data_IF_046207283842
#
_entry.id   IF_046207283842
#
_cell.length_a   1.000
_cell.length_b   1.000
_cell.length_c   1.000
_cell.angle_alpha   90.00
_cell.angle_beta   90.00
_cell.angle_gamma   90.00
#
_symmetry.space_group_name_H-M   'P 1'
#
loop_
_entity.id
_entity.type
_entity.pdbx_description
1 polymer ?
#
# COMPACT_ATOMS: atom_id res chain seq x y z
N UNK A 1 29.75 -17.46 22.53
CA UNK A 1 28.67 -16.54 23.85
C UNK A 1 26.75 -16.64 23.36
N UNK A 2 26.37 -16.16 24.71
CA UNK A 2 25.10 -16.95 24.51
C UNK A 2 23.78 -15.71 24.98
N UNK A 3 23.44 -15.61 23.46
CA UNK A 3 22.36 -14.63 23.47
C UNK A 3 21.51 -14.41 24.53
N UNK A 4 20.79 -15.49 25.51
CA UNK A 4 19.85 -15.69 26.08
C UNK A 4 20.23 -14.81 27.03
N UNK A 5 21.43 -14.48 27.74
CA UNK A 5 21.34 -13.61 29.22
C UNK A 5 20.90 -12.15 28.85
N UNK A 6 20.35 -11.29 27.59
CA UNK A 6 20.53 -9.80 27.41
C UNK A 6 19.45 -9.74 27.57
N UNK A 7 18.49 -10.68 27.40
CA UNK A 7 16.90 -10.03 27.37
C UNK A 7 16.07 -10.60 29.06
N UNK A 8 17.05 -11.14 29.71
CA UNK A 8 16.74 -11.50 31.36
C UNK A 8 16.85 -9.95 31.72
N UNK A 9 17.66 -9.38 31.88
CA UNK A 9 18.08 -7.94 32.22
C UNK A 9 17.50 -6.37 32.01
N UNK A 10 16.93 -6.93 30.22
CA UNK A 10 16.13 -5.48 29.98
C UNK A 10 14.68 -5.72 30.47
N UNK A 11 14.69 -4.28 31.40
CA UNK A 11 13.27 -3.64 32.35
C UNK A 11 12.97 -2.79 31.75
N UNK A 12 11.72 -2.84 30.89
CA UNK A 12 11.23 -1.68 29.77
C UNK A 12 10.79 -0.18 30.79
N UNK A 13 10.88 -1.00 31.85
CA UNK A 13 9.65 0.16 33.08
C UNK A 13 11.06 1.02 33.29
N UNK A 14 12.24 1.10 33.07
CA UNK A 14 13.88 1.63 33.77
C UNK A 14 14.57 1.88 32.72
N UNK A 15 14.91 0.97 31.67
CA UNK A 15 15.87 0.93 30.94
C UNK A 15 15.27 2.13 29.59
N UNK A 16 14.24 2.55 29.45
CA UNK A 16 13.33 3.51 28.18
C UNK A 16 13.51 5.07 29.06
N UNK A 17 14.05 5.09 30.17
CA UNK A 17 14.66 6.78 30.86
C UNK A 17 16.20 6.72 30.35
N UNK A 18 16.42 7.61 29.96
CA UNK A 18 17.62 8.06 29.55
C UNK A 18 18.30 8.37 31.08
N UNK A 19 19.29 7.37 31.26
CA UNK A 19 20.37 8.07 32.16
C UNK A 19 20.94 9.40 32.35
N UNK A 20 20.39 9.99 33.30
CA UNK A 20 20.92 11.46 33.37
C UNK A 20 22.46 11.89 33.84
N UNK A 21 23.18 11.52 32.82
CA UNK A 21 24.36 11.38 33.11
C UNK A 21 25.04 12.92 33.02
N UNK A 22 25.15 13.93 34.52
CA UNK A 22 25.36 14.90 33.88
C UNK A 22 27.02 14.95 33.76
N UNK A 23 27.43 16.35 32.41
CA UNK A 23 28.38 16.77 32.60
C UNK A 23 28.84 17.22 30.83
N UNK A 24 28.06 17.14 29.49
CA UNK A 24 28.63 17.89 28.99
C UNK A 24 27.50 19.26 28.19
N UNK A 25 27.86 20.16 28.29
CA UNK A 25 27.06 20.78 27.54
C UNK A 25 26.16 21.07 26.07
N UNK A 26 25.46 19.93 26.10
CA UNK A 26 23.99 19.86 25.37
C UNK A 26 23.16 21.17 25.76
N UNK A 27 23.64 22.12 25.52
CA UNK A 27 22.37 23.45 25.75
C UNK A 27 21.19 22.60 25.41
N UNK A 28 20.24 22.08 25.06
CA UNK A 28 18.93 22.21 25.20
C UNK A 28 18.74 23.23 25.44
N UNK A 29 18.09 23.71 23.85
CA UNK A 29 17.82 25.04 23.50
C UNK A 29 16.08 25.07 23.87
N UNK A 30 15.95 24.13 23.98
CA UNK A 30 14.77 23.55 24.60
C UNK A 30 14.01 23.26 25.75
N UNK A 31 14.96 23.86 27.06
CA UNK A 31 14.65 23.65 28.40
C UNK A 31 13.93 24.63 28.89
N UNK A 32 13.88 25.73 28.17
CA UNK A 32 12.88 26.79 29.10
C UNK A 32 11.62 27.29 27.78
N UNK A 33 11.17 26.36 27.07
CA UNK A 33 9.83 26.67 26.62
C UNK A 33 8.76 26.30 27.12
N UNK A 34 8.05 26.94 27.60
CA UNK A 34 6.65 26.19 28.67
C UNK A 34 6.21 25.16 28.00
N UNK A 35 5.86 24.08 28.54
CA UNK A 35 5.44 22.96 28.43
C UNK A 35 4.18 23.19 27.23
N UNK A 36 4.31 23.11 25.85
CA UNK A 36 3.56 23.62 24.92
C UNK A 36 1.55 23.25 25.78
N UNK A 37 1.11 24.06 26.26
CA UNK A 37 -0.23 23.81 27.02
C UNK A 37 -1.74 23.30 25.95
N UNK A 38 -1.23 23.13 25.05
CA UNK A 38 -2.13 22.54 23.97
C UNK A 38 -1.45 21.56 22.76
N UNK A 39 -1.16 20.12 23.10
CA UNK A 39 -0.95 19.59 22.26
C UNK A 39 -2.19 19.57 21.51
N UNK A 40 -1.75 19.98 20.42
CA UNK A 40 -2.61 20.32 19.34
C UNK A 40 -2.72 19.11 18.54
N UNK A 41 -3.44 17.98 18.79
CA UNK A 41 -4.01 16.98 18.45
C UNK A 41 -4.80 17.54 16.56
N UNK A 42 -3.62 16.50 15.84
CA UNK A 42 -4.19 16.59 14.04
C UNK A 42 -5.79 16.83 14.33
N UNK A 43 -6.23 17.87 13.45
CA UNK A 43 -7.10 17.72 13.08
C UNK A 43 -7.70 17.20 12.02
N UNK A 44 -8.18 15.78 12.31
CA UNK A 44 -8.29 14.67 11.35
C UNK A 44 -9.33 15.09 10.13
N UNK A 45 -9.47 15.38 9.26
CA UNK A 45 -10.50 16.31 8.13
C UNK A 45 -11.66 15.19 7.96
N UNK A 46 -12.53 15.12 7.78
CA UNK A 46 -13.95 14.58 7.83
C UNK A 46 -13.92 13.50 6.52
N UNK A 47 -12.83 13.71 5.73
CA UNK A 47 -12.92 13.31 4.47
C UNK A 47 -12.24 11.37 5.17
N UNK A 48 -11.12 11.51 5.94
CA UNK A 48 -10.89 10.52 7.17
C UNK A 48 -11.71 9.88 7.15
N UNK A 49 -12.89 10.04 7.93
CA UNK A 49 -14.02 9.44 8.07
C UNK A 49 -15.48 8.84 7.13
N UNK A 50 -14.96 9.31 6.24
CA UNK A 50 -15.85 9.33 5.27
C UNK A 50 -15.01 8.08 4.53
N UNK A 51 -13.79 8.15 4.38
CA UNK A 51 -13.06 6.74 3.40
C UNK A 51 -13.19 5.78 4.76
N UNK A 52 -13.19 6.04 6.32
CA UNK A 52 -13.22 4.24 7.29
C UNK A 52 -14.56 4.02 6.82
N UNK A 53 -15.52 4.73 6.54
CA UNK A 53 -16.92 4.49 6.20
C UNK A 53 -17.04 3.71 4.91
N UNK A 54 -16.68 4.39 3.84
CA UNK A 54 -16.61 3.48 2.52
C UNK A 54 -15.82 1.88 2.72
N UNK A 55 -14.66 1.77 3.57
CA UNK A 55 -14.02 0.99 3.90
C UNK A 55 -14.16 -0.37 4.21
N UNK A 56 -15.06 -0.07 5.71
CA UNK A 56 -16.25 -0.58 6.64
C UNK A 56 -17.16 -1.31 5.61
N UNK A 57 -17.64 -0.33 4.38
CA UNK A 57 -18.88 -1.04 3.99
C UNK A 57 -18.63 -2.11 2.55
N UNK A 58 -17.27 -1.59 2.06
CA UNK A 58 -16.78 -2.88 1.23
C UNK A 58 -16.12 -3.56 2.13
N UNK A 59 -15.98 -3.94 3.67
CA UNK A 59 -15.55 -4.88 4.25
C UNK A 59 -16.89 -5.92 4.73
N UNK A 60 -17.96 -5.32 4.83
CA UNK A 60 -19.14 -6.47 5.00
C UNK A 60 -19.53 -7.47 4.19
N UNK A 61 -19.73 -7.09 2.89
CA UNK A 61 -20.38 -8.09 1.92
C UNK A 61 -19.21 -9.01 1.78
N UNK A 62 -17.10 -8.56 2.17
CA UNK A 62 -16.96 -9.59 1.53
C UNK A 62 -16.99 -10.59 2.85
N UNK A 63 -16.50 -10.01 4.39
CA UNK A 63 -16.82 -10.74 5.41
C UNK A 63 -17.98 -11.37 5.49
N UNK A 64 -19.16 -11.36 4.67
CA UNK A 64 -20.34 -11.64 4.71
C UNK A 64 -20.17 -12.80 3.57
N UNK A 65 -19.67 -12.97 2.65
CA UNK A 65 -19.62 -13.92 0.87
C UNK A 65 -18.48 -15.06 1.87
N UNK A 66 -17.19 -14.45 2.94
CA UNK A 66 -16.24 -15.29 2.95
C UNK A 66 -16.22 -16.50 4.35
N UNK A 67 -17.19 -15.88 5.35
CA UNK A 67 -17.80 -17.03 6.06
C UNK A 67 -16.88 -17.27 7.55
N UNK A 68 -15.50 -17.30 7.07
CA UNK A 68 -14.39 -17.24 8.27
C UNK A 68 -13.37 -16.40 7.80
N UNK A 69 -13.38 -15.54 8.86
CA UNK A 69 -11.95 -13.97 9.20
C UNK A 69 -11.03 -14.26 9.01
N UNK A 70 -10.28 -15.69 9.09
CA UNK A 70 -9.27 -16.15 8.48
C UNK A 70 -8.96 -16.03 6.63
N UNK A 71 -9.96 -16.02 6.40
CA UNK A 71 -9.94 -16.18 4.72
C UNK A 71 -9.95 -14.96 3.93
N UNK A 72 -10.46 -13.95 4.91
CA UNK A 72 -10.62 -12.55 4.17
C UNK A 72 -9.94 -11.71 3.43
N UNK A 73 -9.73 -11.66 1.66
CA UNK A 73 -8.83 -11.62 0.93
C UNK A 73 -8.13 -9.97 1.25
N UNK A 74 -8.64 -9.20 1.63
CA UNK A 74 -8.25 -7.55 2.67
C UNK A 74 -6.83 -8.07 3.30
N UNK A 75 -6.78 -8.84 3.65
CA UNK A 75 -5.70 -9.06 4.56
C UNK A 75 -4.58 -9.20 3.56
N UNK A 76 -4.35 -9.71 2.51
CA UNK A 76 -3.34 -9.53 1.32
C UNK A 76 -3.35 -9.09 0.55
N UNK A 77 -4.16 -7.61 0.60
CA UNK A 77 -4.05 -6.50 -0.56
C UNK A 77 -2.68 -6.30 -0.79
N UNK A 78 -1.63 -6.51 -0.17
CA UNK A 78 -0.04 -6.29 -0.71
C UNK A 78 0.31 -7.18 -1.61
N UNK A 79 -0.09 -8.35 -1.25
CA UNK A 79 0.40 -9.39 -2.17
C UNK A 79 -0.41 -9.50 -3.33
N UNK A 80 -1.68 -9.26 -3.48
CA UNK A 80 -2.26 -9.06 -4.83
C UNK A 80 -2.22 -7.85 -5.46
N UNK A 81 -2.12 -6.85 -5.04
CA UNK A 81 -1.09 -6.00 -5.86
C UNK A 81 0.02 -6.31 -6.52
N UNK A 82 1.10 -6.68 -5.63
CA UNK A 82 2.02 -7.50 -6.31
C UNK A 82 1.74 -7.96 -7.44
N UNK A 83 0.92 -9.25 -7.49
CA UNK A 83 0.83 -10.10 -8.73
C UNK A 83 -0.29 -9.92 -9.64
N UNK A 84 -1.07 -8.41 -9.62
CA UNK A 84 -1.89 -7.70 -10.37
C UNK A 84 -0.50 -7.01 -11.20
N UNK A 85 0.23 -6.41 -10.42
CA UNK A 85 1.43 -5.83 -10.80
C UNK A 85 2.24 -6.67 -11.87
N UNK A 86 2.36 -7.47 -11.74
CA UNK A 86 3.31 -8.47 -12.43
C UNK A 86 2.26 -8.92 -13.83
N UNK A 87 0.68 -9.45 -13.63
CA UNK A 87 0.06 -9.38 -14.81
C UNK A 87 0.27 -8.04 -16.15
N UNK A 88 0.11 -6.96 -14.94
CA UNK A 88 0.24 -5.59 -16.07
C UNK A 88 0.96 -5.62 -16.85
N UNK A 89 2.32 -6.01 -16.35
CA UNK A 89 3.94 -5.82 -16.48
C UNK A 89 4.38 -6.99 -18.19
N UNK A 90 3.94 -7.86 -17.97
CA UNK A 90 3.79 -8.49 -18.42
C UNK A 90 3.39 -8.70 -19.87
N UNK A 91 1.71 -8.43 -19.80
CA UNK A 91 0.56 -7.88 -21.03
C UNK A 91 1.24 -6.77 -21.48
N UNK A 92 1.67 -5.56 -20.43
CA UNK A 92 2.23 -4.61 -21.01
C UNK A 92 3.55 -4.34 -21.91
N UNK A 93 4.36 -5.17 -21.67
CA UNK A 93 5.56 -5.53 -22.43
C UNK A 93 4.99 -6.37 -23.62
N UNK A 94 4.25 -7.43 -23.60
CA UNK A 94 3.44 -7.76 -24.97
C UNK A 94 3.31 -6.72 -25.96
N UNK A 95 2.46 -5.84 -25.04
CA UNK A 95 1.84 -4.53 -26.16
C UNK A 95 2.63 -3.61 -26.77
N UNK A 96 4.19 -3.40 -25.90
CA UNK A 96 4.97 -2.47 -26.52
C UNK A 96 5.63 -3.08 -27.48
N UNK A 97 5.75 -4.09 -27.59
CA UNK A 97 6.60 -5.39 -28.46
C UNK A 97 6.15 -5.21 -29.82
N UNK A 98 4.96 -5.44 -29.87
CA UNK A 98 3.85 -5.73 -30.96
C UNK A 98 3.94 -4.52 -31.36
N UNK A 99 2.97 -3.46 -30.97
CA UNK A 99 3.20 -2.34 -30.84
C UNK A 99 3.74 -0.95 -32.20
N UNK A 100 3.03 -0.75 -33.42
CA UNK A 100 3.58 0.03 -34.11
C UNK A 100 3.62 1.43 -34.15
N UNK A 101 4.27 2.37 -33.48
CA UNK A 101 4.16 3.42 -33.77
C UNK A 101 4.42 4.32 -35.28
N UNK A 102 3.24 4.74 -35.36
CA UNK A 102 3.04 5.62 -36.49
C UNK A 102 1.56 6.23 -37.16
N UNK A 103 1.27 7.34 -37.26
CA UNK A 103 0.59 8.22 -37.98
C UNK A 103 -0.90 7.28 -38.44
N UNK A 104 -0.56 6.28 -39.55
CA UNK A 104 -1.16 5.75 -40.58
C UNK A 104 -1.32 4.19 -39.55
N UNK A 105 -0.31 3.75 -39.17
CA UNK A 105 -0.41 2.46 -38.82
C UNK A 105 -0.77 2.21 -37.33
N UNK A 106 -0.91 3.20 -36.62
CA UNK A 106 -1.11 3.00 -34.97
C UNK A 106 -2.84 2.37 -34.94
N UNK A 107 -3.78 3.21 -35.90
CA UNK A 107 -4.81 2.49 -36.40
C UNK A 107 -5.02 1.31 -36.81
N UNK A 108 -4.27 1.08 -38.11
CA UNK A 108 -4.39 -0.33 -38.75
C UNK A 108 -4.09 -0.97 -37.59
N UNK A 109 -2.89 -1.29 -36.91
CA UNK A 109 -2.45 -2.18 -35.74
C UNK A 109 -3.86 -2.51 -34.94
N UNK A 110 -4.69 -1.43 -34.14
CA UNK A 110 -5.65 -1.85 -33.39
C UNK A 110 -6.55 -2.68 -34.37
N UNK A 111 -6.94 -2.26 -35.38
CA UNK A 111 -8.21 -3.02 -36.18
C UNK A 111 -7.60 -4.91 -36.02
N UNK A 112 -6.20 -4.77 -36.91
CA UNK A 112 -5.36 -6.14 -36.43
C UNK A 112 -5.33 -6.94 -35.51
N UNK A 113 -5.08 -6.45 -34.50
CA UNK A 113 -5.23 -6.99 -33.24
C UNK A 113 -6.46 -6.87 -32.79
N UNK A 114 -7.93 -6.33 -32.88
CA UNK A 114 -8.95 -7.16 -32.57
C UNK A 114 -9.39 -8.40 -33.24
N UNK A 115 -8.89 -8.56 -34.51
CA UNK A 115 -9.24 -9.72 -34.97
C UNK A 115 -8.56 -10.85 -34.35
N UNK A 116 -7.29 -10.98 -34.04
CA UNK A 116 -6.77 -12.01 -33.03
C UNK A 116 -7.44 -12.12 -31.99
N UNK A 117 -7.83 -12.89 -31.47
CA UNK A 117 -8.72 -13.76 -30.17
C UNK A 117 -7.72 -13.38 -28.80
N UNK A 118 -5.91 -13.46 -29.18
CA UNK A 118 -5.38 -13.98 -28.23
C UNK A 118 -4.69 -12.18 -27.78
N UNK A 119 -4.59 -11.49 -28.98
CA UNK A 119 -4.26 -10.06 -28.55
C UNK A 119 -5.05 -9.39 -28.10
N UNK A 120 -6.80 -9.66 -28.33
CA UNK A 120 -7.90 -9.17 -27.79
C UNK A 120 -8.03 -9.25 -26.11
N UNK A 121 -7.42 -10.60 -26.15
CA UNK A 121 -7.34 -10.98 -24.39
C UNK A 121 -6.41 -10.24 -24.05
N UNK A 122 -5.18 -9.92 -24.26
CA UNK A 122 -4.05 -9.84 -23.73
C UNK A 122 -4.60 -8.25 -23.41
N UNK A 123 -4.88 -7.17 -24.26
CA UNK A 123 -5.66 -6.23 -24.08
C UNK A 123 -6.43 -5.53 -22.91
N UNK A 124 -7.61 -7.02 -23.01
CA UNK A 124 -8.55 -6.92 -21.63
C UNK A 124 -7.89 -7.11 -20.63
N UNK A 125 -7.22 -8.10 -20.93
CA UNK A 125 -6.30 -8.45 -18.92
C UNK A 125 -5.61 -7.77 -18.67
N UNK A 126 -5.03 -6.50 -19.52
CA UNK A 126 -3.77 -5.33 -19.47
C UNK A 126 -4.90 -4.65 -18.88
N UNK A 127 -6.10 -4.12 -19.61
CA UNK A 127 -7.14 -3.19 -18.70
C UNK A 127 -7.44 -3.28 -17.65
N UNK A 128 -8.23 -4.73 -17.20
CA UNK A 128 -8.93 -5.00 -16.11
C UNK A 128 -7.84 -5.08 -15.09
N UNK A 129 -6.62 -6.03 -15.17
CA UNK A 129 -5.85 -6.02 -14.01
C UNK A 129 -5.12 -4.34 -13.93
N UNK A 130 -5.39 -3.48 -14.80
CA UNK A 130 -5.01 -2.30 -14.13
C UNK A 130 -5.74 -1.49 -13.28
N UNK A 131 -7.29 -1.59 -13.57
CA UNK A 131 -8.24 -1.28 -12.88
C UNK A 131 -8.03 -1.94 -11.21
N UNK A 132 -8.19 -3.27 -11.80
CA UNK A 132 -7.82 -4.25 -10.09
C UNK A 132 -6.90 -3.29 -9.07
N UNK A 133 -5.48 -3.45 -9.57
CA UNK A 133 -4.44 -2.84 -9.22
C UNK A 133 -4.75 -1.46 -8.39
N UNK A 134 -5.27 -0.45 -9.43
CA UNK A 134 -5.79 0.63 -8.28
C UNK A 134 -6.48 0.50 -7.27
N UNK A 135 -7.82 -0.69 -8.02
CA UNK A 135 -8.79 -0.54 -6.76
C UNK A 135 -8.01 -1.24 -5.44
N UNK A 136 -7.58 -1.97 -5.35
CA UNK A 136 -6.91 -2.86 -4.54
C UNK A 136 -5.47 -1.91 -3.63
N UNK A 137 -4.80 -1.46 -4.54
CA UNK A 137 -3.86 -0.40 -3.82
C UNK A 137 -4.20 0.99 -3.06
N UNK A 138 -5.44 1.44 -3.08
CA UNK A 138 -6.19 2.13 -2.37
C UNK A 138 -6.85 1.64 -1.50
N UNK A 139 -7.27 0.25 -1.10
CA UNK A 139 -8.09 -0.39 -0.11
C UNK A 139 -6.97 -1.11 0.75
#
# INVERSE_FOLDING_TARGET
>A
MKTTDLIKEFDPARDCVPASETDEKFEIVFADDPAPSTIELPQRPAIFHWLERAFLAVEKPVNRIVGAPQLNPFYYTGQIAVFLFGIIAITGLFLVLFFQVGFDYSYLFVSRIESQPIARVVRAAHRYSSDAFVIVSIL
#
